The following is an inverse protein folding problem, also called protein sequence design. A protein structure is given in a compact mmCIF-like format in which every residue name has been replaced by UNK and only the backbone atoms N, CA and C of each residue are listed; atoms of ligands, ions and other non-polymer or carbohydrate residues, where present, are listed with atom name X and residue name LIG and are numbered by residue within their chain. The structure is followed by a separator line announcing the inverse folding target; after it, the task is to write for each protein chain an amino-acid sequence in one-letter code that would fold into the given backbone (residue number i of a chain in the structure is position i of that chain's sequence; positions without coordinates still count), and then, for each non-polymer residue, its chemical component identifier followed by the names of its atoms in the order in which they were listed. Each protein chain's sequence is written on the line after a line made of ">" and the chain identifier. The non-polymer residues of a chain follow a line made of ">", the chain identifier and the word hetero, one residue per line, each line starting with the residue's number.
data_IF_080760614825
#
_entry.id   IF_080760614825
#
_cell.length_a   1.000
_cell.length_b   1.000
_cell.length_c   1.000
_cell.angle_alpha   90.00
_cell.angle_beta   90.00
_cell.angle_gamma   90.00
#
_symmetry.space_group_name_H-M   'P 1'
#
loop_
_entity.id
_entity.type
_entity.pdbx_description
1 polymer ?
#
# COMPACT_ATOMS: atom_id res chain seq x y z
N UNK A 1 -19.12 -2.18 -0.76
CA UNK A 1 -20.30 -2.08 -1.44
C UNK A 1 -20.39 -3.04 -2.18
N UNK A 2 -19.93 -4.78 -2.23
CA UNK A 2 -20.15 -5.79 -2.65
C UNK A 2 -21.01 -6.95 -2.29
N UNK A 3 -20.55 -6.56 -0.55
CA UNK A 3 -21.16 -7.57 0.06
C UNK A 3 -22.78 -8.12 0.09
N UNK A 4 -23.59 -7.10 0.06
CA UNK A 4 -25.04 -7.62 0.50
C UNK A 4 -25.75 -8.16 -0.42
N UNK A 5 -25.17 -7.72 -1.73
CA UNK A 5 -25.96 -7.69 -3.03
C UNK A 5 -25.36 -9.43 -3.68
N UNK A 6 -23.74 -9.80 -3.06
CA UNK A 6 -23.53 -11.29 -3.43
C UNK A 6 -24.44 -12.03 -2.40
N UNK A 7 -24.57 -11.32 -1.33
CA UNK A 7 -24.95 -12.22 -0.26
C UNK A 7 -26.36 -12.90 -0.58
N UNK A 8 -27.02 -11.81 -1.03
CA UNK A 8 -28.85 -12.28 -1.38
C UNK A 8 -28.78 -13.23 -2.78
N UNK A 9 -27.74 -13.00 -3.65
CA UNK A 9 -27.65 -13.80 -4.86
C UNK A 9 -27.61 -15.07 -4.69
N UNK A 10 -26.27 -15.47 -3.81
CA UNK A 10 -26.04 -16.87 -3.28
C UNK A 10 -26.77 -17.47 -2.52
N UNK A 11 -27.05 -16.82 -1.44
CA UNK A 11 -28.63 -17.50 -1.07
C UNK A 11 -29.56 -17.87 -1.44
N UNK A 12 -30.25 -17.02 -2.37
CA UNK A 12 -31.33 -17.28 -3.71
C UNK A 12 -31.03 -18.24 -4.83
N UNK A 13 -29.48 -18.73 -5.46
CA UNK A 13 -29.36 -19.60 -6.49
C UNK A 13 -28.43 -20.78 -5.82
N UNK A 14 -28.16 -20.95 -4.12
CA UNK A 14 -27.61 -22.07 -3.53
C UNK A 14 -26.41 -22.00 -4.31
N UNK A 15 -25.30 -20.94 -4.98
CA UNK A 15 -24.09 -21.36 -5.68
C UNK A 15 -23.15 -21.21 -4.59
N UNK A 16 -21.96 -21.87 -4.40
CA UNK A 16 -20.87 -21.75 -3.45
C UNK A 16 -20.33 -20.38 -3.45
N UNK A 17 -19.48 -19.85 -2.71
CA UNK A 17 -19.12 -19.10 -2.34
C UNK A 17 -17.80 -19.09 -3.38
N UNK A 18 -17.95 -18.43 -4.43
CA UNK A 18 -16.56 -18.44 -5.40
C UNK A 18 -15.58 -17.47 -4.94
N UNK A 19 -14.39 -17.90 -3.95
CA UNK A 19 -13.03 -16.63 -3.40
C UNK A 19 -12.67 -16.01 -4.84
N UNK A 20 -12.65 -17.15 -5.89
CA UNK A 20 -12.30 -16.48 -7.67
C UNK A 20 -12.82 -15.03 -7.37
N UNK A 21 -14.55 -14.83 -7.69
CA UNK A 21 -14.96 -13.68 -8.17
C UNK A 21 -14.36 -12.21 -7.24
N UNK A 22 -14.74 -13.20 -5.77
CA UNK A 22 -14.08 -11.80 -4.51
C UNK A 22 -12.80 -11.41 -5.09
N UNK A 23 -11.95 -12.05 -5.36
CA UNK A 23 -10.75 -11.89 -5.48
C UNK A 23 -10.21 -11.26 -7.16
N UNK A 24 -11.64 -11.49 -7.60
CA UNK A 24 -10.94 -10.42 -8.96
C UNK A 24 -11.85 -8.85 -8.56
N UNK A 25 -12.85 -9.39 -8.01
CA UNK A 25 -13.19 -8.06 -7.78
C UNK A 25 -12.56 -7.23 -7.02
N UNK A 26 -11.76 -7.53 -5.55
CA UNK A 26 -10.79 -6.98 -5.29
C UNK A 26 -9.90 -6.34 -6.00
N UNK A 27 -9.36 -6.68 -6.63
CA UNK A 27 -7.68 -6.40 -7.79
C UNK A 27 -8.47 -5.30 -8.26
N UNK A 28 -9.66 -5.22 -9.06
CA UNK A 28 -10.14 -4.35 -9.64
C UNK A 28 -10.04 -2.44 -8.98
N UNK A 29 -10.93 -3.27 -7.93
CA UNK A 29 -10.82 -1.75 -6.89
C UNK A 29 -9.70 -1.40 -7.01
N UNK A 30 -8.43 -2.67 -6.33
CA UNK A 30 -7.11 -2.18 -5.42
C UNK A 30 -6.20 -1.02 -6.77
N UNK A 31 -6.82 -2.06 -8.12
CA UNK A 31 -6.24 -1.31 -9.02
C UNK A 31 -6.52 0.42 -9.34
N UNK A 32 -7.98 0.61 -8.80
CA UNK A 32 -8.75 1.77 -9.25
C UNK A 32 -8.31 2.66 -8.22
N UNK A 33 -7.88 2.08 -6.89
CA UNK A 33 -7.51 2.83 -5.83
C UNK A 33 -6.33 3.40 -6.37
N UNK A 34 -4.90 2.52 -6.53
CA UNK A 34 -3.79 2.79 -6.46
C UNK A 34 -3.96 3.90 -7.69
N UNK A 35 -4.16 3.76 -8.74
CA UNK A 35 -4.61 4.90 -10.17
C UNK A 35 -4.90 6.16 -9.42
N UNK A 36 -6.46 6.44 -8.69
CA UNK A 36 -6.48 7.63 -7.76
C UNK A 36 -5.59 8.46 -7.17
N UNK A 37 -5.24 6.83 -6.14
CA UNK A 37 -4.07 7.74 -5.49
C UNK A 37 -2.56 8.42 -5.84
N UNK A 38 -2.59 7.66 -7.17
CA UNK A 38 -1.54 8.27 -8.02
C UNK A 38 -2.05 9.44 -8.76
N UNK A 39 -2.98 9.69 -9.05
CA UNK A 39 -3.60 10.98 -9.89
C UNK A 39 -3.62 12.16 -8.64
N UNK A 40 -4.35 11.83 -7.59
CA UNK A 40 -4.45 12.93 -6.74
C UNK A 40 -3.15 13.15 -6.06
N UNK A 41 -1.87 12.37 -6.53
CA UNK A 41 -0.71 13.08 -5.95
C UNK A 41 0.55 13.50 -6.96
N UNK A 42 -0.37 13.79 -8.23
CA UNK A 42 -0.08 14.00 -9.44
C UNK A 42 1.44 13.36 -10.04
N UNK A 43 1.30 12.30 -9.35
CA UNK A 43 2.64 11.19 -10.04
C UNK A 43 2.24 10.35 -10.70
N UNK A 44 1.08 10.18 -11.43
CA UNK A 44 0.91 8.97 -12.58
C UNK A 44 1.79 9.00 -13.76
N UNK A 45 1.69 10.42 -14.23
CA UNK A 45 2.29 10.61 -15.21
C UNK A 45 4.28 10.48 -14.75
N UNK A 46 4.86 10.43 -13.67
CA UNK A 46 6.17 10.32 -13.62
C UNK A 46 6.53 9.20 -13.72
N UNK A 47 8.50 9.00 -13.91
CA UNK A 47 8.93 8.05 -13.63
C UNK A 47 9.07 7.00 -12.12
N UNK A 48 9.21 6.38 -12.30
CA UNK A 48 9.53 5.77 -10.97
C UNK A 48 10.08 6.71 -10.12
N UNK A 49 11.35 6.95 -10.18
CA UNK A 49 12.35 7.70 -9.92
C UNK A 49 12.38 8.98 -9.42
N UNK A 50 11.39 9.31 -10.29
CA UNK A 50 10.48 10.89 -10.26
C UNK A 50 9.55 10.82 -9.05
N UNK A 51 8.99 9.67 -9.14
CA UNK A 51 7.27 9.94 -8.06
C UNK A 51 7.86 9.31 -6.82
N UNK A 52 8.81 8.38 -6.24
CA UNK A 52 9.42 8.32 -5.22
C UNK A 52 10.25 9.60 -4.66
N UNK A 53 10.87 10.60 -5.16
CA UNK A 53 11.58 11.58 -4.80
C UNK A 53 10.65 12.52 -4.78
N UNK A 54 9.60 12.71 -4.81
CA UNK A 54 8.54 13.14 -5.26
C UNK A 54 7.72 13.18 -3.84
N UNK A 55 6.88 12.16 -3.40
CA UNK A 55 6.55 11.41 -2.50
C UNK A 55 7.45 11.49 -0.86
N UNK A 56 8.76 11.24 -1.28
CA UNK A 56 9.96 11.61 -0.35
C UNK A 56 10.27 13.33 0.05
N UNK A 57 10.04 13.98 -0.72
CA UNK A 57 10.38 15.64 -0.50
C UNK A 57 9.06 16.06 0.76
N UNK A 58 8.29 15.54 1.08
CA UNK A 58 7.53 15.99 1.92
C UNK A 58 7.35 14.76 2.80
N UNK A 59 7.25 15.11 4.56
CA UNK A 59 7.28 13.75 5.32
C UNK A 59 6.05 13.40 5.16
N UNK A 60 5.90 11.89 4.80
CA UNK A 60 5.32 10.65 4.09
C UNK A 60 5.50 9.38 5.22
N UNK A 61 4.40 8.68 5.08
CA UNK A 61 4.47 7.35 5.50
C UNK A 61 4.59 6.09 4.85
N UNK A 62 5.17 5.13 5.20
CA UNK A 62 5.95 4.09 4.68
C UNK A 62 4.82 3.66 4.23
N UNK A 63 3.36 3.18 4.03
CA UNK A 63 1.85 2.86 3.86
C UNK A 63 1.31 3.79 2.68
N UNK A 64 2.15 4.67 2.61
CA UNK A 64 2.00 5.62 1.42
C UNK A 64 3.24 5.39 0.43
N UNK A 65 4.42 5.35 0.52
CA UNK A 65 5.50 5.09 -0.45
C UNK A 65 5.40 3.30 -0.49
N UNK A 66 4.70 2.41 -0.39
CA UNK A 66 4.62 1.33 -0.77
C UNK A 66 3.23 1.00 -1.58
N UNK A 67 2.43 1.96 -1.58
CA UNK A 67 1.43 1.99 -2.40
C UNK A 67 1.87 2.49 -3.52
N UNK A 68 3.22 2.93 -3.33
CA UNK A 68 3.42 4.03 -5.42
C UNK A 68 4.38 3.01 -5.65
N UNK A 69 5.19 2.57 -4.59
CA UNK A 69 6.19 1.12 -5.52
C UNK A 69 4.98 0.22 -6.04
N UNK A 70 3.84 -0.35 -5.12
CA UNK A 70 2.98 -1.11 -5.77
C UNK A 70 2.16 -0.67 -6.83
N UNK A 71 2.09 0.35 -7.41
CA UNK A 71 1.59 1.33 -8.54
C UNK A 71 2.32 0.71 -9.81
N UNK A 72 3.50 1.21 -9.61
CA UNK A 72 4.68 1.59 -10.39
C UNK A 72 5.01 -0.31 -10.74
N UNK A 73 5.22 -1.28 -9.93
CA UNK A 73 5.53 -2.87 -10.33
C UNK A 73 4.10 -3.46 -10.84
N UNK A 74 2.94 -2.98 -10.69
CA UNK A 74 1.73 -4.05 -10.92
C UNK A 74 0.87 -3.23 -12.13
N UNK A 75 0.90 -1.95 -11.92
CA UNK A 75 -0.07 -1.46 -13.25
C UNK A 75 0.66 -0.44 -14.42
N UNK A 76 1.92 -0.68 -14.08
CA UNK A 76 2.82 0.31 -15.13
C UNK A 76 3.66 -0.60 -15.82
N UNK A 77 3.60 -2.02 -15.26
CA UNK A 77 4.45 -2.90 -16.19
C UNK A 77 2.36 -3.99 -16.73
N UNK A 78 2.51 -3.73 -17.76
CA UNK A 78 1.41 -4.28 -18.49
C UNK A 78 0.52 -5.63 -18.05
N UNK A 79 1.11 -6.56 -17.28
CA UNK A 79 1.50 -7.84 -17.01
C UNK A 79 -0.10 -8.38 -16.00
N UNK A 80 -0.97 -8.66 -16.88
CA UNK A 80 -2.55 -9.10 -16.28
C UNK A 80 -2.70 -10.41 -15.33
N UNK A 81 -1.80 -10.85 -15.74
CA UNK A 81 -1.73 -11.89 -14.64
C UNK A 81 -1.22 -12.19 -13.14
N UNK A 82 -0.91 -11.10 -12.46
CA UNK A 82 -0.36 -10.86 -11.15
C UNK A 82 -1.49 -11.22 -10.41
N UNK A 83 -1.68 -12.58 -9.68
CA UNK A 83 -2.34 -13.15 -8.08
C UNK A 83 -1.70 -12.24 -7.25
N UNK A 84 -3.43 -12.31 -7.09
CA UNK A 84 -3.00 -10.86 -4.94
C UNK A 84 -2.09 -11.92 -3.75
N UNK A 85 -1.35 -13.39 -4.46
CA UNK A 85 -0.46 -13.89 -3.30
C UNK A 85 0.45 -13.43 -4.03
N UNK A 86 0.93 -13.60 -5.07
CA UNK A 86 2.18 -12.69 -5.27
C UNK A 86 2.45 -11.30 -5.02
N UNK A 87 1.13 -10.62 -4.79
CA UNK A 87 1.93 -8.93 -4.58
C UNK A 87 1.89 -9.23 -3.00
N UNK A 88 1.05 -10.05 -2.22
CA UNK A 88 1.42 -9.89 -0.71
C UNK A 88 2.33 -10.78 -0.24
N UNK A 89 3.22 -11.83 -0.98
CA UNK A 89 4.46 -11.91 -0.83
C UNK A 89 5.84 -11.41 -0.83
N UNK A 90 5.88 -10.37 -2.16
CA UNK A 90 6.36 -9.16 -3.05
C UNK A 90 6.37 -8.29 -1.57
N UNK A 91 4.93 -7.90 -1.24
CA UNK A 91 4.91 -7.19 -0.46
C UNK A 91 5.45 -6.89 0.96
N UNK A 92 5.60 -8.09 2.07
CA UNK A 92 5.79 -8.49 2.98
C UNK A 92 7.43 -8.44 2.64
N UNK A 93 8.56 -9.13 1.74
CA UNK A 93 9.40 -9.51 1.39
C UNK A 93 10.86 -8.05 0.71
N UNK A 94 9.98 -7.40 -0.36
CA UNK A 94 10.54 -6.68 -1.02
C UNK A 94 9.61 -5.22 -0.61
N UNK A 95 8.77 -4.95 -0.72
CA UNK A 95 8.07 -3.61 -1.03
C UNK A 95 8.12 -3.05 0.14
N UNK A 96 7.63 -3.21 1.02
CA UNK A 96 7.51 -2.56 2.63
C UNK A 96 9.07 -2.49 3.10
N UNK A 97 9.80 -3.51 3.18
CA UNK A 97 10.99 -3.61 3.26
C UNK A 97 11.99 -2.06 2.83
N UNK A 98 11.79 -2.31 1.37
CA UNK A 98 12.16 -1.63 0.62
C UNK A 98 11.82 0.29 0.65
N UNK A 99 10.53 0.52 0.83
CA UNK A 99 10.08 1.32 1.50
C UNK A 99 10.32 2.33 2.91
N UNK A 100 10.28 1.25 3.60
CA UNK A 100 11.36 1.72 5.26
C UNK A 100 12.50 2.32 4.47
N UNK A 101 13.05 1.46 3.84
CA UNK A 101 14.64 1.91 3.64
C UNK A 101 15.03 3.47 2.91
N UNK A 102 13.85 3.12 1.93
CA UNK A 102 14.25 4.74 1.56
C UNK A 102 13.63 6.03 2.49
N UNK A 103 12.65 6.09 3.21
CA UNK A 103 12.32 6.68 4.38
C UNK A 103 13.75 7.24 5.82
N UNK A 104 14.06 6.22 5.59
CA UNK A 104 15.33 5.76 6.87
C UNK A 104 15.98 7.14 6.21
N UNK A 105 16.90 6.24 4.94
CA UNK A 105 17.66 7.11 4.27
C UNK A 105 17.64 8.26 3.69
N UNK A 106 16.09 8.55 3.60
CA UNK A 106 15.76 10.12 3.30
C UNK A 106 15.70 11.02 4.48
N UNK A 107 15.25 10.86 5.69
CA UNK A 107 15.01 11.37 6.81
C UNK A 107 16.14 11.30 7.62
N UNK A 108 16.98 10.38 7.39
CA UNK A 108 17.80 10.07 8.25
C UNK A 108 17.01 9.62 9.87
N UNK A 109 16.56 8.55 9.37
CA UNK A 109 14.85 8.62 10.46
C UNK A 109 16.05 8.01 11.86
N UNK A 110 16.28 7.93 12.65
CA UNK A 110 17.03 6.95 13.34
C UNK A 110 15.67 6.65 14.19
N UNK A 111 15.32 5.30 14.16
CA UNK A 111 14.36 4.49 15.21
C UNK A 111 14.69 5.21 16.32
N UNK A 112 13.56 5.31 16.90
CA UNK A 112 13.98 6.28 18.87
C UNK A 112 14.02 4.62 19.04
N UNK A 113 15.03 4.24 20.01
CA UNK A 113 14.94 3.50 20.88
C UNK A 113 13.85 3.26 21.82
N UNK A 114 12.88 2.66 21.45
CA UNK A 114 12.12 1.92 22.53
C UNK A 114 11.91 2.75 23.61
N UNK A 115 11.31 4.36 23.76
CA UNK A 115 10.94 5.58 24.53
C UNK A 115 9.96 5.24 25.42
N UNK A 116 10.70 4.63 26.57
CA UNK A 116 9.78 4.34 28.00
C UNK A 116 8.35 5.61 27.89
N UNK A 117 7.16 5.22 27.60
CA UNK A 117 6.16 6.67 27.24
C UNK A 117 6.07 7.34 28.78
N UNK A 118 6.53 6.71 29.72
CA UNK A 118 6.78 7.51 30.78
C UNK A 118 7.92 8.63 31.27
N UNK A 119 8.88 8.50 30.15
CA UNK A 119 9.88 9.19 30.10
C UNK A 119 9.81 10.61 29.28
N UNK A 120 8.80 10.88 28.38
CA UNK A 120 8.28 12.01 28.14
C UNK A 120 7.26 12.95 29.52
N UNK A 121 7.31 12.87 30.60
CA UNK A 121 6.38 13.31 31.76
C UNK A 121 7.29 13.06 33.07
N UNK A 122 8.72 12.62 32.89
CA UNK A 122 9.44 12.70 34.11
C UNK A 122 9.76 14.36 33.93
N UNK A 123 9.66 14.51 35.09
CA UNK A 123 10.24 16.13 35.44
C UNK A 123 11.60 16.45 35.06
N UNK A 124 11.96 17.69 34.18
CA UNK A 124 13.51 17.95 34.10
C UNK A 124 14.09 18.50 35.72
N UNK A 125 14.82 17.34 36.16
CA UNK A 125 15.43 18.37 37.51
C UNK A 125 16.68 19.23 36.93
N UNK A 126 16.03 20.41 37.53
CA UNK A 126 16.58 21.58 37.04
C UNK A 126 18.10 21.49 38.62
#
# INVERSE_FOLDING_TARGET
>A
LVDSAEKQFIKINKTDYNINYQTYYFYKYFKAFLQALTQNNKIFSLSYDQAIKKATNQITDIYFLDKIIIYFEILKQSDTNLFIFFIQKKYNKDYYPLAKSLIIKKFKYITPKKINDFDLFKPTIS
#
